data_IF_310759144089
#
_entry.id   IF_310759144089
#
_cell.length_a   1.000
_cell.length_b   1.000
_cell.length_c   1.000
_cell.angle_alpha   90.00
_cell.angle_beta   90.00
_cell.angle_gamma   90.00
#
_symmetry.space_group_name_H-M   'P 1'
#
loop_
_entity.id
_entity.type
_entity.pdbx_description
1 polymer ?
#
# COMPACT_ATOMS: atom_id res chain seq x y z
N UNK A 1 9.64 15.69 -9.45
CA UNK A 1 8.76 16.35 -7.94
C UNK A 1 8.44 15.35 -7.40
N UNK A 2 8.88 15.25 -5.88
CA UNK A 2 8.43 14.98 -4.47
C UNK A 2 7.39 15.46 -3.87
N UNK A 3 6.79 14.34 -3.25
CA UNK A 3 6.12 14.81 -2.45
C UNK A 3 6.23 14.00 -0.66
N UNK A 4 6.04 14.53 0.00
CA UNK A 4 5.79 13.78 1.14
C UNK A 4 4.68 14.45 2.15
N UNK A 5 3.43 13.17 3.15
CA UNK A 5 2.46 13.98 3.43
C UNK A 5 2.52 12.82 5.23
N UNK A 6 2.29 13.36 6.10
CA UNK A 6 2.38 12.88 7.32
C UNK A 6 0.68 13.44 7.76
N UNK A 7 0.18 12.16 8.19
CA UNK A 7 -0.88 12.25 8.37
C UNK A 7 -1.08 11.29 9.34
N UNK A 8 -2.55 12.20 10.83
CA UNK A 8 -2.76 11.44 11.90
C UNK A 8 -4.22 11.93 12.05
N UNK A 9 -5.15 10.97 11.30
CA UNK A 9 -6.80 10.88 11.54
C UNK A 9 -7.16 9.70 12.67
N UNK A 10 -8.22 10.32 13.42
CA UNK A 10 -9.05 9.38 14.87
C UNK A 10 -10.18 9.50 14.50
N UNK A 11 -11.24 8.40 14.32
CA UNK A 11 -12.51 9.08 14.85
C UNK A 11 -13.11 7.98 15.58
N UNK A 12 -14.36 7.62 15.68
CA UNK A 12 -15.01 6.68 16.47
C UNK A 12 -15.81 5.34 15.49
N UNK A 13 -16.16 6.39 13.69
CA UNK A 13 -16.33 5.35 12.77
C UNK A 13 -15.92 6.10 11.77
N UNK A 14 -14.89 5.03 11.01
CA UNK A 14 -14.76 5.88 9.50
C UNK A 14 -15.46 5.57 8.14
N UNK A 15 -16.49 5.25 8.60
CA UNK A 15 -17.71 5.01 7.58
C UNK A 15 -19.10 5.85 7.79
N UNK A 16 -18.79 6.82 7.11
CA UNK A 16 -20.68 7.41 7.64
C UNK A 16 -21.56 6.27 6.64
N UNK A 17 -22.82 6.42 7.14
CA UNK A 17 -24.10 5.64 6.60
C UNK A 17 -24.68 4.22 6.46
N UNK A 18 -24.22 3.51 7.52
CA UNK A 18 -24.70 1.72 8.17
C UNK A 18 -24.20 1.48 6.82
N UNK A 19 -22.84 1.26 5.98
CA UNK A 19 -22.88 0.58 4.37
C UNK A 19 -21.50 -0.55 5.10
N UNK A 20 -21.06 -0.77 6.27
CA UNK A 20 -20.51 -1.39 7.18
C UNK A 20 -20.90 -2.62 7.88
N UNK A 21 -20.58 -3.63 7.85
CA UNK A 21 -21.03 -4.67 8.62
C UNK A 21 -20.72 -4.40 10.14
N UNK A 22 -19.69 -3.50 10.14
CA UNK A 22 -18.97 -3.46 11.69
C UNK A 22 -19.52 -2.48 12.61
N UNK A 23 -20.96 -2.60 13.04
CA UNK A 23 -21.33 -1.37 14.38
C UNK A 23 -20.31 -1.43 15.15
N UNK A 24 -20.56 -0.58 16.57
CA UNK A 24 -20.09 -0.41 17.80
C UNK A 24 -20.19 -1.83 18.53
N UNK A 25 -18.74 -2.12 19.26
CA UNK A 25 -18.65 -3.42 19.68
C UNK A 25 -19.47 -2.88 21.25
N UNK A 26 -19.70 -2.17 21.75
CA UNK A 26 -20.30 -1.68 23.08
C UNK A 26 -21.12 -0.38 22.18
N UNK A 27 -22.44 -0.57 22.27
CA UNK A 27 -23.34 0.28 21.87
C UNK A 27 -23.84 1.41 23.16
N UNK A 28 -23.90 0.31 24.58
CA UNK A 28 -23.76 1.46 25.48
C UNK A 28 -22.46 2.30 25.97
N UNK A 29 -21.28 2.04 25.42
CA UNK A 29 -19.90 3.26 25.55
C UNK A 29 -19.48 3.03 24.03
N UNK A 30 -19.67 4.40 23.69
CA UNK A 30 -19.23 4.39 21.74
C UNK A 30 -17.59 4.83 22.18
N UNK A 31 -17.97 5.54 23.36
CA UNK A 31 -16.75 6.32 23.48
C UNK A 31 -15.18 5.02 23.36
N UNK A 32 -15.42 3.94 23.87
CA UNK A 32 -14.71 2.61 23.56
C UNK A 32 -14.27 2.80 21.75
N UNK A 33 -14.79 3.47 20.72
CA UNK A 33 -14.82 2.92 19.75
C UNK A 33 -13.46 3.86 19.12
N UNK A 34 -13.79 5.26 19.96
CA UNK A 34 -12.65 5.82 19.32
C UNK A 34 -11.32 5.22 18.94
N UNK A 35 -10.64 5.41 17.88
CA UNK A 35 -9.45 5.24 17.27
C UNK A 35 -9.04 5.69 16.19
N UNK A 36 -7.77 5.37 15.53
CA UNK A 36 -6.93 5.96 14.36
C UNK A 36 -8.25 5.33 13.44
N UNK A 37 -7.98 6.17 12.03
CA UNK A 37 -9.25 6.35 11.08
C UNK A 37 -8.58 4.82 10.37
N UNK A 38 -9.78 3.78 9.61
CA UNK A 38 -9.56 2.67 9.34
C UNK A 38 -8.58 3.38 7.90
N UNK A 39 -8.42 4.81 7.22
CA UNK A 39 -7.78 5.05 6.28
C UNK A 39 -6.73 5.89 6.60
N UNK A 40 -6.24 5.63 8.01
CA UNK A 40 -5.08 6.96 8.43
C UNK A 40 -3.83 6.09 7.78
N UNK A 41 -3.01 6.42 6.89
CA UNK A 41 -1.86 6.69 6.44
C UNK A 41 -1.33 7.56 6.94
N UNK A 42 0.19 6.93 8.09
CA UNK A 42 0.92 7.58 8.52
C UNK A 42 1.94 8.27 8.00
N UNK A 43 3.00 7.77 6.88
CA UNK A 43 3.56 8.14 5.89
C UNK A 43 3.36 7.91 4.86
N UNK A 44 2.99 8.78 3.86
CA UNK A 44 3.34 8.55 2.34
C UNK A 44 4.22 9.25 1.75
N UNK A 45 4.96 8.62 0.93
CA UNK A 45 5.83 9.14 -0.14
C UNK A 45 5.39 8.71 -1.64
N UNK A 46 5.37 10.22 -2.46
CA UNK A 46 5.16 10.09 -3.59
C UNK A 46 6.55 10.72 -4.54
N UNK A 47 6.77 10.65 -5.56
CA UNK A 47 7.92 11.20 -6.22
C UNK A 47 7.33 10.63 -8.13
N UNK A 48 8.17 11.42 -8.99
CA UNK A 48 8.03 11.07 -10.19
C UNK A 48 9.51 12.22 -10.64
N UNK A 49 9.63 11.18 -11.43
CA UNK A 49 11.05 11.66 -12.32
C UNK A 49 11.02 11.53 -13.49
N UNK A 50 11.53 12.46 -14.71
CA UNK A 50 12.04 12.25 -15.90
C UNK A 50 13.74 12.70 -16.35
N UNK A 51 14.56 11.56 -16.52
CA UNK A 51 15.29 11.95 -17.17
C UNK A 51 15.64 11.54 -18.47
N UNK A 52 15.86 12.54 -19.52
CA UNK A 52 16.07 12.83 -21.29
C UNK A 52 17.63 12.26 -21.32
N UNK A 53 18.45 11.74 -22.07
CA UNK A 53 19.40 11.45 -22.55
C UNK A 53 20.19 13.04 -23.14
N UNK A 54 21.55 13.52 -22.42
CA UNK A 54 21.73 14.70 -23.00
C UNK A 54 22.56 14.83 -24.28
N UNK A 55 22.71 13.61 -25.03
CA UNK A 55 23.29 13.25 -26.22
C UNK A 55 22.88 14.15 -26.93
N UNK A 56 23.16 15.36 -27.63
CA UNK A 56 23.28 16.70 -29.03
C UNK A 56 22.16 17.44 -28.02
N UNK A 57 21.99 17.92 -26.65
CA UNK A 57 21.51 19.04 -26.14
C UNK A 57 22.82 19.81 -26.16
N UNK A 58 22.25 21.62 -26.22
CA UNK A 58 23.65 22.26 -25.91
C UNK A 58 24.27 22.30 -24.56
N UNK A 59 25.47 21.60 -24.55
CA UNK A 59 26.33 21.50 -22.88
C UNK A 59 26.58 19.82 -23.24
N UNK A 60 26.79 19.03 -24.13
CA UNK A 60 26.66 17.37 -24.25
C UNK A 60 27.86 17.22 -24.44
N UNK A 61 29.01 17.10 -23.82
CA UNK A 61 30.61 16.44 -24.37
C UNK A 61 30.72 15.13 -25.18
N UNK A 62 29.53 14.90 -25.70
CA UNK A 62 29.16 14.06 -26.34
C UNK A 62 28.43 14.32 -28.05
N UNK A 63 29.50 13.85 -28.74
CA UNK A 63 29.38 14.23 -29.95
C UNK A 63 28.29 13.47 -30.97
N UNK A 64 27.13 14.29 -31.16
CA UNK A 64 25.89 13.37 -31.82
C UNK A 64 26.42 12.85 -33.37
N UNK A 65 27.11 13.24 -33.42
CA UNK A 65 28.05 12.61 -35.17
C UNK A 65 28.65 11.37 -34.63
N UNK A 66 29.05 10.51 -33.89
CA UNK A 66 29.46 9.50 -33.47
C UNK A 66 28.26 8.57 -33.39
N UNK A 67 28.76 7.17 -34.19
CA UNK A 67 27.89 6.12 -33.58
C UNK A 67 27.33 5.89 -32.49
N UNK A 68 27.88 6.29 -31.51
CA UNK A 68 27.52 5.84 -30.27
C UNK A 68 26.51 6.74 -29.84
N UNK A 69 26.89 8.48 -30.39
CA UNK A 69 26.14 9.56 -30.22
C UNK A 69 24.48 9.34 -30.69
N UNK A 70 24.79 8.96 -31.83
CA UNK A 70 23.03 8.37 -32.78
C UNK A 70 22.40 7.55 -32.07
N UNK A 71 23.09 6.43 -31.33
CA UNK A 71 22.42 5.46 -30.25
C UNK A 71 22.11 6.06 -29.08
N UNK A 72 22.77 7.04 -28.76
CA UNK A 72 22.56 7.09 -26.94
C UNK A 72 21.51 8.88 -27.11
N UNK A 73 21.29 8.86 -28.00
CA UNK A 73 20.48 9.98 -28.43
C UNK A 73 18.66 9.41 -27.82
N UNK A 74 18.13 10.64 -27.73
CA UNK A 74 16.50 10.70 -27.78
C UNK A 74 16.20 9.55 -26.84
N UNK A 75 16.44 9.24 -25.61
CA UNK A 75 16.19 8.14 -24.71
C UNK A 75 15.75 8.91 -23.73
N UNK A 76 14.47 8.36 -23.16
CA UNK A 76 13.81 9.06 -22.11
C UNK A 76 13.11 8.08 -20.86
N UNK A 77 13.81 8.23 -19.56
CA UNK A 77 13.41 7.07 -18.97
C UNK A 77 12.29 8.37 -17.58
N UNK A 78 11.15 7.79 -17.48
CA UNK A 78 10.36 8.55 -16.60
C UNK A 78 9.90 7.48 -15.54
N UNK A 79 9.63 7.72 -14.29
CA UNK A 79 9.27 6.96 -13.56
C UNK A 79 8.11 7.69 -12.19
N UNK A 80 7.74 6.70 -11.62
CA UNK A 80 7.22 7.51 -10.15
C UNK A 80 7.44 6.08 -9.34
N UNK A 81 7.61 6.37 -8.25
CA UNK A 81 7.53 5.76 -6.84
C UNK A 81 6.51 6.17 -5.80
N UNK A 82 5.90 5.32 -5.20
CA UNK A 82 4.80 5.40 -4.21
C UNK A 82 5.30 4.38 -2.87
N UNK A 83 5.50 5.38 -1.71
CA UNK A 83 5.66 4.62 -0.51
C UNK A 83 4.68 4.92 0.23
N UNK A 84 3.96 3.93 1.06
CA UNK A 84 3.58 4.61 2.33
C UNK A 84 2.93 3.36 3.32
N UNK A 85 3.03 3.91 4.61
CA UNK A 85 2.95 2.75 5.87
C UNK A 85 1.19 2.30 5.50
N UNK A 86 0.99 1.04 5.98
CA UNK A 86 -0.06 0.61 5.94
C UNK A 86 -1.54 1.37 6.79
N UNK A 87 -2.47 0.50 6.03
CA UNK A 87 -3.80 1.18 6.87
C UNK A 87 -3.78 0.39 8.52
N UNK A 88 -4.83 0.92 9.38
CA UNK A 88 -4.13 0.36 10.45
C UNK A 88 -5.51 -0.79 10.61
N UNK A 89 -5.51 -1.77 11.67
CA UNK A 89 -6.13 -2.81 11.48
C UNK A 89 -6.67 -3.25 12.95
N UNK A 90 -7.46 -3.75 12.79
CA UNK A 90 -7.82 -3.88 14.56
C UNK A 90 -8.10 -5.14 14.50
N UNK A 91 -7.47 -5.98 16.06
CA UNK A 91 -7.57 -7.83 16.39
C UNK A 91 -9.10 -7.73 17.09
N UNK A 92 -9.61 -8.99 16.17
CA UNK A 92 -10.59 -9.13 16.32
C UNK A 92 -10.64 -10.80 17.05
N UNK A 93 -11.87 -11.20 17.78
CA UNK A 93 -12.47 -12.49 18.15
C UNK A 93 -13.00 -12.56 17.05
N UNK A 94 -13.86 -13.95 17.33
CA UNK A 94 -14.78 -14.69 16.75
C UNK A 94 -15.59 -15.86 17.43
N UNK A 95 -16.95 -15.68 17.67
CA UNK A 95 -17.04 -16.75 18.45
C UNK A 95 -17.65 -16.48 20.35
N UNK A 96 -16.96 -15.66 21.00
CA UNK A 96 -17.82 -15.04 21.77
C UNK A 96 -18.97 -14.37 21.99
N UNK A 97 -20.18 -15.73 21.53
CA UNK A 97 -21.50 -14.77 21.27
C UNK A 97 -22.38 -14.31 22.60
N UNK A 98 -22.21 -14.58 24.13
CA UNK A 98 -22.98 -14.39 24.80
C UNK A 98 -23.31 -13.09 24.98
N UNK A 99 -22.41 -12.00 24.75
CA UNK A 99 -23.35 -11.05 24.69
C UNK A 99 -23.91 -10.16 24.19
N UNK A 100 -23.10 -10.19 23.09
CA UNK A 100 -23.20 -9.95 21.30
C UNK A 100 -23.98 -10.63 20.70
N UNK A 101 -24.86 -11.59 20.88
CA UNK A 101 -26.41 -11.87 20.01
C UNK A 101 -27.50 -10.45 20.38
N UNK A 102 -27.09 -9.90 21.01
CA UNK A 102 -27.85 -8.91 21.30
C UNK A 102 -27.77 -7.66 20.65
N UNK A 103 -26.62 -7.23 19.15
CA UNK A 103 -25.99 -6.20 18.91
C UNK A 103 -26.15 -6.50 17.50
N UNK A 104 -26.46 -7.86 16.80
CA UNK A 104 -26.31 -7.71 15.18
C UNK A 104 -24.99 -7.71 14.66
N UNK A 105 -24.04 -6.87 14.83
CA UNK A 105 -23.26 -6.65 14.49
C UNK A 105 -22.03 -7.72 14.47
N UNK A 106 -21.96 -8.40 12.73
CA UNK A 106 -20.56 -9.60 12.84
C UNK A 106 -19.55 -9.07 12.22
N UNK A 107 -18.56 -9.55 13.40
CA UNK A 107 -17.03 -9.04 13.27
C UNK A 107 -17.01 -7.74 13.42
N UNK A 108 -17.85 -6.86 14.73
CA UNK A 108 -17.19 -6.13 15.84
C UNK A 108 -16.99 -6.74 17.17
N UNK A 109 -16.46 -7.91 17.03
CA UNK A 109 -15.57 -8.40 18.36
C UNK A 109 -14.50 -7.92 18.38
N UNK A 110 -13.73 -6.86 19.16
CA UNK A 110 -11.96 -7.24 19.83
C UNK A 110 -11.68 -8.10 19.99
N UNK A 111 -10.29 -8.35 20.00
CA UNK A 111 -9.91 -9.02 21.18
C UNK A 111 -9.37 -8.43 22.02
N UNK A 112 -8.85 -9.52 23.24
CA UNK A 112 -8.36 -8.22 24.54
C UNK A 112 -6.48 -8.73 24.18
N UNK A 113 -6.19 -6.61 24.32
CA UNK A 113 -4.68 -6.79 24.40
C UNK A 113 -3.99 -7.49 25.96
N UNK A 114 -2.81 -7.78 25.35
CA UNK A 114 -2.07 -8.47 26.90
C UNK A 114 -1.33 -7.46 28.01
N UNK A 115 -1.12 -6.67 26.63
CA UNK A 115 -0.20 -5.61 27.36
C UNK A 115 1.33 -5.68 26.70
N UNK A 116 1.54 -6.66 26.21
CA UNK A 116 2.65 -6.76 25.26
C UNK A 116 2.41 -6.01 24.03
N UNK A 117 3.39 -5.54 23.19
CA UNK A 117 4.04 -4.85 22.08
C UNK A 117 3.22 -5.12 21.22
N UNK A 118 2.47 -4.57 19.99
CA UNK A 118 1.91 -5.31 18.69
C UNK A 118 2.71 -5.48 17.61
N UNK A 119 3.73 -4.70 17.75
CA UNK A 119 4.89 -5.27 17.09
C UNK A 119 6.11 -5.94 17.74
N UNK A 120 6.27 -6.98 16.96
CA UNK A 120 8.36 -7.56 17.42
C UNK A 120 9.25 -6.75 17.42
N UNK A 121 9.96 -7.29 17.67
CA UNK A 121 11.40 -6.48 17.67
C UNK A 121 12.02 -6.03 16.16
N UNK A 122 11.18 -7.56 15.23
CA UNK A 122 11.38 -7.17 13.62
C UNK A 122 10.67 -6.54 13.06
N UNK A 123 9.75 -5.68 13.71
CA UNK A 123 8.87 -4.81 13.26
C UNK A 123 7.29 -6.31 12.80
N UNK A 124 7.49 -6.83 12.74
CA UNK A 124 6.27 -8.02 12.42
C UNK A 124 5.02 -7.75 13.42
N UNK A 125 4.08 -8.18 13.06
CA UNK A 125 2.63 -8.40 14.37
C UNK A 125 3.17 -9.21 14.77
N UNK A 126 2.63 -8.87 16.55
CA UNK A 126 2.91 -9.97 17.53
C UNK A 126 1.90 -10.63 17.83
N UNK A 127 1.72 -12.00 17.23
CA UNK A 127 0.35 -12.55 18.01
C UNK A 127 0.09 -12.53 19.69
N UNK A 128 1.13 -12.73 20.20
CA UNK A 128 1.00 -12.63 21.48
C UNK A 128 0.72 -11.23 22.00
N UNK A 129 0.43 -10.06 21.21
CA UNK A 129 -0.17 -9.05 21.86
C UNK A 129 -1.86 -8.70 21.75
N UNK A 130 -2.40 -9.92 21.68
CA UNK A 130 -3.79 -10.37 21.33
C UNK A 130 -4.70 -11.53 21.94
N UNK A 131 -5.51 -11.57 22.83
CA UNK A 131 -6.00 -12.96 23.15
C UNK A 131 -7.76 -13.00 23.06
N UNK A 132 -8.29 -13.68 23.06
CA UNK A 132 -9.64 -13.97 22.77
C UNK A 132 -10.53 -13.53 24.35
N UNK A 133 -11.24 -12.74 24.34
CA UNK A 133 -11.89 -12.16 25.61
C UNK A 133 -12.55 -13.56 26.76
N UNK A 134 -12.39 -13.42 27.67
CA UNK A 134 -13.89 -14.27 28.35
C UNK A 134 -15.09 -14.31 27.73
N UNK A 135 -15.86 -15.34 28.33
CA UNK A 135 -17.32 -15.98 27.49
C UNK A 135 -18.11 -14.48 28.16
N UNK A 136 -18.88 -13.78 27.42
CA UNK A 136 -19.49 -12.86 27.92
C UNK A 136 -19.01 -11.27 28.23
N UNK A 137 -17.69 -11.18 27.75
CA UNK A 137 -17.16 -9.72 28.06
C UNK A 137 -17.08 -9.19 26.82
N UNK A 138 -16.87 -7.90 26.60
CA UNK A 138 -15.99 -7.50 25.41
C UNK A 138 -14.41 -7.51 25.53
N UNK A 139 -14.20 -7.12 24.27
CA UNK A 139 -12.54 -7.10 24.10
C UNK A 139 -12.54 -5.76 24.66
N UNK A 140 -10.80 -5.95 25.09
CA UNK A 140 -10.35 -4.33 25.72
C UNK A 140 -9.53 -3.73 24.77
N UNK A 141 -9.38 -4.62 23.52
CA UNK A 141 -8.02 -3.71 22.74
C UNK A 141 -8.66 -2.76 22.01
N UNK A 142 -7.77 -1.65 21.57
CA UNK A 142 -8.25 -0.76 21.17
C UNK A 142 -8.36 -0.52 19.95
N UNK A 143 -9.14 0.20 18.80
CA UNK A 143 -9.28 -0.17 17.65
C UNK A 143 -8.40 0.63 16.55
N UNK A 144 -8.21 -0.43 15.81
CA UNK A 144 -7.14 0.38 14.59
C UNK A 144 -5.90 0.52 15.17
N UNK A 145 -5.30 -0.52 16.05
CA UNK A 145 -4.17 0.05 16.46
C UNK A 145 -2.80 -1.20 15.97
N UNK A 146 -3.38 -2.18 15.01
CA UNK A 146 -2.41 -2.94 14.15
C UNK A 146 -1.86 -2.20 13.13
N UNK A 147 -0.46 -1.92 13.11
CA UNK A 147 -0.17 -1.36 11.51
C UNK A 147 -0.10 -2.25 10.47
N UNK A 148 -0.60 -1.98 9.30
CA UNK A 148 -1.18 -2.86 7.91
C UNK A 148 0.10 -2.80 7.49
N UNK A 149 0.29 -3.95 6.31
CA UNK A 149 0.88 -3.74 5.50
C UNK A 149 1.64 -3.06 4.56
N UNK A 150 3.00 -2.02 5.20
CA UNK A 150 3.07 -1.40 4.05
C UNK A 150 3.14 -0.87 2.49
N UNK A 151 2.89 -0.40 1.22
CA UNK A 151 2.87 -0.29 -0.14
C UNK A 151 3.90 0.20 -0.32
N UNK A 152 4.72 -0.35 -1.57
CA UNK A 152 6.23 -0.37 -2.09
C UNK A 152 5.64 -0.39 -3.81
N UNK A 153 5.47 0.82 -4.16
CA UNK A 153 5.87 0.55 -5.88
C UNK A 153 6.67 1.79 -6.53
N UNK A 154 7.22 0.77 -7.63
CA UNK A 154 7.84 1.49 -8.44
C UNK A 154 7.91 1.45 -10.29
N UNK A 155 7.14 1.97 -10.57
CA UNK A 155 6.62 2.48 -11.98
C UNK A 155 7.23 2.86 -12.97
N UNK A 156 8.55 2.53 -13.97
CA UNK A 156 9.12 2.74 -14.57
C UNK A 156 8.87 2.72 -16.08
N UNK A 157 8.92 3.68 -16.82
CA UNK A 157 8.61 3.32 -18.32
C UNK A 157 9.99 4.23 -18.92
N UNK A 158 10.33 3.71 -20.21
CA UNK A 158 11.83 3.52 -20.56
C UNK A 158 11.53 3.61 -22.71
N UNK A 159 11.78 4.93 -22.90
CA UNK A 159 10.98 5.46 -24.28
C UNK A 159 12.22 5.73 -25.14
N UNK A 160 12.19 5.44 -26.65
CA UNK A 160 12.97 6.53 -28.05
C UNK A 160 12.36 6.07 -28.80
N UNK A 161 12.61 7.71 -29.45
CA UNK A 161 12.16 7.48 -30.83
C UNK A 161 13.44 7.84 -31.47
N UNK A 162 13.62 7.12 -32.44
CA UNK A 162 14.60 7.18 -33.77
C UNK A 162 14.04 7.70 -35.38
N UNK A 163 14.47 8.91 -35.68
CA UNK A 163 13.69 9.14 -37.10
C UNK A 163 15.23 8.43 -38.34
N UNK A 164 14.57 7.64 -38.97
CA UNK A 164 15.39 6.60 -40.16
C UNK A 164 15.19 7.55 -41.30
N UNK A 165 14.19 8.24 -41.62
CA UNK A 165 14.68 9.44 -42.93
C UNK A 165 14.13 10.69 -42.50
N UNK A 166 13.56 11.72 -42.88
CA UNK A 166 12.50 12.62 -42.73
C UNK A 166 11.32 12.31 -42.99
N UNK A 167 10.53 11.28 -43.44
CA UNK A 167 9.71 11.06 -43.30
C UNK A 167 8.88 9.90 -42.37
N UNK A 168 10.54 9.04 -42.24
CA UNK A 168 10.34 7.32 -41.12
C UNK A 168 10.90 7.89 -39.99
N UNK A 169 10.03 7.29 -39.14
CA UNK A 169 10.02 7.68 -37.53
C UNK A 169 9.48 5.96 -37.09
N UNK A 170 10.17 5.60 -35.91
CA UNK A 170 10.31 4.76 -34.84
C UNK A 170 10.40 5.30 -33.57
N UNK A 171 9.19 4.87 -32.74
CA UNK A 171 9.12 4.89 -31.31
C UNK A 171 9.48 2.99 -30.49
N UNK A 172 10.25 3.22 -29.99
CA UNK A 172 10.29 2.38 -28.60
C UNK A 172 9.62 3.00 -27.69
N UNK A 173 8.82 1.57 -27.11
CA UNK A 173 8.56 2.20 -25.27
C UNK A 173 8.21 0.58 -24.66
N UNK A 174 9.18 0.95 -23.42
CA UNK A 174 8.99 -0.32 -22.66
C UNK A 174 8.79 0.05 -21.31
N UNK A 175 7.38 -0.62 -20.66
CA UNK A 175 6.70 0.17 -19.91
C UNK A 175 6.68 -1.14 -18.48
N UNK A 176 6.72 -0.75 -17.24
CA UNK A 176 6.87 -1.76 -15.85
C UNK A 176 5.86 -1.02 -15.05
N UNK A 177 4.94 -1.57 -14.42
CA UNK A 177 4.07 -1.82 -13.23
C UNK A 177 5.06 -2.28 -12.44
N UNK A 178 5.25 -2.25 -11.48
CA UNK A 178 6.29 -2.51 -10.05
C UNK A 178 7.28 -3.39 -10.91
N UNK A 179 8.43 -2.41 -11.24
CA UNK A 179 9.65 -2.84 -11.96
C UNK A 179 10.51 -3.55 -11.11
N UNK A 180 10.62 -3.26 -9.48
CA UNK A 180 11.59 -3.97 -8.51
C UNK A 180 11.14 -5.75 -8.21
N UNK A 181 9.28 -6.12 -8.58
CA UNK A 181 8.85 -7.08 -8.24
C UNK A 181 9.06 -7.24 -6.96
N UNK A 182 8.61 -5.75 -6.54
CA UNK A 182 8.09 -5.79 -4.54
C UNK A 182 6.51 -6.32 -4.62
N UNK A 183 6.56 -7.14 -3.77
CA UNK A 183 5.18 -8.30 -3.02
C UNK A 183 4.87 -6.83 -2.34
N UNK A 184 3.74 -6.05 -2.62
CA UNK A 184 2.51 -5.48 -1.60
C UNK A 184 1.77 -6.61 -0.67
N UNK A 185 1.35 -6.29 0.24
CA UNK A 185 0.40 -7.38 0.81
C UNK A 185 -0.78 -6.19 0.61
N UNK A 186 -2.30 -6.79 0.15
CA UNK A 186 -2.98 -5.67 1.21
C UNK A 186 -3.79 -5.85 2.37
N UNK A 187 -3.40 -6.83 3.38
CA UNK A 187 -4.28 -6.76 4.54
C UNK A 187 -3.45 -8.18 5.35
N UNK A 188 -3.31 -8.45 6.58
CA UNK A 188 -3.23 -9.12 7.56
C UNK A 188 -4.37 -9.80 8.29
N UNK A 189 -4.63 -11.00 8.39
CA UNK A 189 -5.21 -11.55 9.17
C UNK A 189 -4.98 -11.10 10.57
N UNK A 190 -6.08 -10.88 10.66
CA UNK A 190 -6.04 -9.96 12.49
C UNK A 190 -7.53 -10.81 13.67
N UNK A 191 -7.62 -11.99 13.24
CA UNK A 191 -8.43 -12.97 13.79
C UNK A 191 -8.03 -13.86 14.47
N UNK A 192 -7.98 -13.57 16.18
CA UNK A 192 -7.11 -14.27 17.04
C UNK A 192 -8.04 -15.58 17.09
N UNK A 193 -7.08 -16.85 16.86
CA UNK A 193 -7.18 -18.43 17.20
C UNK A 193 -7.10 -18.71 15.34
N UNK A 194 -7.37 -17.68 14.59
CA UNK A 194 -7.65 -18.58 13.03
C UNK A 194 -6.50 -18.82 12.74
N UNK A 195 -6.73 -20.15 12.05
CA UNK A 195 -5.30 -20.58 11.69
C UNK A 195 -4.18 -19.79 10.58
N UNK A 196 -4.99 -19.10 10.50
CA UNK A 196 -3.86 -18.02 9.47
C UNK A 196 -3.45 -16.63 10.00
N UNK A 197 -3.91 -16.70 11.35
CA UNK A 197 -3.69 -15.41 12.52
C UNK A 197 -2.48 -14.64 12.30
N UNK A 198 -2.28 -13.82 11.22
CA UNK A 198 -0.75 -12.83 11.33
C UNK A 198 -0.31 -12.73 10.20
N UNK A 199 -0.75 -13.61 8.84
CA UNK A 199 -0.40 -14.38 7.53
C UNK A 199 -0.81 -12.54 6.50
N UNK A 200 -0.04 -12.85 6.01
CA UNK A 200 -0.94 -11.64 4.76
C UNK A 200 -1.90 -12.14 4.42
N UNK A 201 -2.87 -11.45 3.74
CA UNK A 201 -4.22 -12.43 2.88
C UNK A 201 -3.98 -12.43 1.74
N UNK A 202 -3.70 -11.68 0.88
CA UNK A 202 -3.22 -11.69 -0.67
C UNK A 202 -2.12 -11.12 -0.66
N UNK A 203 -1.18 -11.22 -1.53
CA UNK A 203 -0.55 -10.19 -3.05
C UNK A 203 -1.42 -9.18 -3.96
N UNK A 204 -0.88 -8.04 -3.91
CA UNK A 204 -1.23 -7.58 -4.92
C UNK A 204 -0.46 -7.53 -5.93
N UNK A 205 -0.98 -6.83 -7.24
CA UNK A 205 -0.51 -7.13 -8.96
C UNK A 205 1.51 -7.36 -8.41
N UNK A 206 2.17 -8.10 -9.46
CA UNK A 206 3.03 -8.65 -9.69
C UNK A 206 3.42 -7.53 -10.71
N UNK A 207 4.97 -7.59 -11.30
CA UNK A 207 5.40 -7.10 -11.96
C UNK A 207 5.09 -7.20 -12.95
N UNK A 208 4.18 -6.15 -14.23
CA UNK A 208 4.01 -6.47 -15.77
C UNK A 208 4.94 -5.73 -16.35
N UNK A 209 5.02 -6.01 -17.49
CA UNK A 209 6.14 -5.56 -18.51
C UNK A 209 5.27 -5.33 -19.98
N UNK A 210 5.15 -4.30 -20.28
CA UNK A 210 4.57 -3.75 -21.23
C UNK A 210 5.33 -3.27 -23.08
N UNK A 211 5.76 -3.44 -24.26
CA UNK A 211 6.73 -3.23 -24.90
C UNK A 211 5.89 -2.78 -26.26
N UNK A 212 5.78 -1.44 -26.66
CA UNK A 212 5.52 -0.80 -27.79
C UNK A 212 5.91 -0.70 -28.69
N UNK A 213 6.27 -1.05 -30.04
CA UNK A 213 6.42 -0.30 -31.10
C UNK A 213 5.90 0.29 -31.75
N UNK A 214 5.89 1.56 -32.38
CA UNK A 214 5.16 2.12 -33.67
C UNK A 214 5.62 2.96 -34.40
N UNK A 215 6.05 2.39 -35.96
CA UNK A 215 6.13 2.89 -36.82
C UNK A 215 4.94 4.01 -37.53
N UNK A 216 6.03 4.90 -37.80
CA UNK A 216 5.28 6.05 -38.66
C UNK A 216 5.98 6.07 -40.21
N UNK A 217 5.30 6.20 -41.08
CA UNK A 217 5.74 6.57 -43.00
C UNK A 217 5.09 8.15 -43.47
#
# INVERSE_FOLDING_TARGET
NAFYQYAKSIDDSSTFGGVGNTAAQNWLDISAERGLSSFDVRHQFSAQFVWTSPVGNRGSHLSPDTTWGRLLKDWQLSGGVTAQTGNPLTARALGTTSRLAQTNGTGSERADATGESVSTSDGLFNLAAFTVPPPGSYGNAGRNTIEGPGLFNLNVAFARSFNITERKRVEFRVESNNVLNHVNYTNYYTVVNATNYGLPSAAGGMRTLDAVVRFRF
#
